data_IF_404459311538
#
_entry.id   IF_404459311538
#
_cell.length_a   1.000
_cell.length_b   1.000
_cell.length_c   1.000
_cell.angle_alpha   90.00
_cell.angle_beta   90.00
_cell.angle_gamma   90.00
#
_symmetry.space_group_name_H-M   'P 1'
#
loop_
_entity.id
_entity.type
_entity.pdbx_description
1 polymer ?
#
# COMPACT_ATOMS: atom_id res chain seq x y z
N UNK A 1 -63.02 -90.81 14.22
CA UNK A 1 -63.87 -89.87 14.58
C UNK A 1 -63.78 -89.48 16.07
N UNK A 2 -64.16 -87.87 15.81
CA UNK A 2 -63.76 -86.48 16.51
C UNK A 2 -63.80 -87.18 18.17
N UNK A 3 -63.39 -85.84 18.69
CA UNK A 3 -62.75 -85.17 19.82
C UNK A 3 -63.22 -85.94 21.49
N UNK A 4 -63.12 -85.51 22.39
CA UNK A 4 -62.85 -83.86 22.66
C UNK A 4 -61.52 -83.39 23.65
N UNK A 5 -61.44 -82.17 24.10
CA UNK A 5 -61.47 -81.19 25.45
C UNK A 5 -60.00 -80.96 26.33
N UNK A 6 -59.36 -80.05 25.72
CA UNK A 6 -58.03 -79.93 27.01
C UNK A 6 -58.29 -79.79 28.44
N UNK A 7 -57.41 -78.68 29.30
CA UNK A 7 -56.52 -77.85 28.78
C UNK A 7 -55.30 -77.85 29.69
N UNK A 8 -54.47 -77.11 29.29
CA UNK A 8 -53.57 -75.91 30.89
C UNK A 8 -51.81 -75.89 30.38
N UNK A 9 -51.53 -74.65 29.75
CA UNK A 9 -51.20 -73.91 30.41
C UNK A 9 -49.63 -73.99 30.89
N UNK A 10 -48.51 -72.91 30.38
CA UNK A 10 -47.21 -72.43 31.10
C UNK A 10 -46.65 -71.92 30.48
N UNK A 11 -47.26 -70.57 29.69
CA UNK A 11 -45.99 -69.36 29.69
C UNK A 11 -45.34 -69.03 29.98
N UNK A 12 -44.40 -69.89 30.49
CA UNK A 12 -43.04 -69.28 30.97
C UNK A 12 -41.90 -70.01 29.81
N UNK A 13 -40.56 -69.42 30.02
CA UNK A 13 -39.29 -69.98 29.52
C UNK A 13 -39.55 -69.89 27.80
N UNK A 14 -39.12 -69.30 27.15
CA UNK A 14 -38.37 -68.65 25.88
C UNK A 14 -38.33 -67.23 25.59
N UNK A 15 -38.45 -66.92 26.69
CA UNK A 15 -37.72 -65.27 26.28
C UNK A 15 -36.20 -65.70 27.48
N UNK A 16 -35.64 -65.86 26.50
CA UNK A 16 -34.21 -65.52 26.84
C UNK A 16 -33.06 -65.58 25.69
N UNK A 17 -33.57 -66.18 24.52
CA UNK A 17 -32.53 -66.04 23.00
C UNK A 17 -32.96 -64.95 22.35
N UNK A 18 -34.09 -63.79 22.47
CA UNK A 18 -33.85 -62.65 21.58
C UNK A 18 -32.98 -61.56 22.27
N UNK A 19 -32.66 -61.05 23.63
CA UNK A 19 -31.63 -60.39 24.00
C UNK A 19 -30.39 -60.11 23.72
N UNK A 20 -29.84 -61.16 23.58
CA UNK A 20 -28.48 -61.39 22.97
C UNK A 20 -28.17 -60.84 21.68
N UNK A 21 -29.04 -60.66 21.07
CA UNK A 21 -29.28 -60.10 18.97
C UNK A 21 -29.62 -58.47 19.04
N UNK A 22 -30.20 -58.27 19.96
CA UNK A 22 -30.79 -57.01 20.31
C UNK A 22 -29.52 -55.58 20.57
N UNK A 23 -28.66 -56.35 21.51
CA UNK A 23 -27.48 -55.43 22.55
C UNK A 23 -26.38 -55.59 21.20
N UNK A 24 -25.98 -56.37 20.49
CA UNK A 24 -24.94 -56.84 18.97
C UNK A 24 -25.23 -55.52 18.32
N UNK A 25 -26.31 -55.32 17.17
CA UNK A 25 -26.97 -54.24 17.00
C UNK A 25 -27.01 -52.79 17.52
N UNK A 26 -27.30 -52.66 18.60
CA UNK A 26 -27.34 -51.31 19.64
C UNK A 26 -25.93 -50.83 19.96
N UNK A 27 -25.23 -51.26 19.99
CA UNK A 27 -23.75 -50.57 19.93
C UNK A 27 -22.91 -50.70 18.58
N UNK A 28 -23.13 -51.15 17.49
CA UNK A 28 -22.56 -50.55 16.06
C UNK A 28 -23.40 -49.39 15.67
N UNK A 29 -24.42 -48.92 15.96
CA UNK A 29 -24.98 -47.72 15.42
C UNK A 29 -24.95 -46.82 16.32
N UNK A 30 -24.47 -46.75 17.88
CA UNK A 30 -24.03 -45.86 18.78
C UNK A 30 -22.25 -44.94 18.24
N UNK A 31 -21.98 -45.99 18.33
CA UNK A 31 -20.25 -45.87 17.44
C UNK A 31 -20.14 -44.95 16.51
N UNK A 32 -20.65 -45.63 15.23
CA UNK A 32 -21.14 -44.59 13.85
C UNK A 32 -21.86 -42.89 14.60
N UNK A 33 -22.79 -42.83 14.59
CA UNK A 33 -23.23 -41.43 15.37
C UNK A 33 -22.48 -40.68 16.42
N UNK A 34 -21.80 -40.95 17.33
CA UNK A 34 -20.69 -40.37 17.77
C UNK A 34 -19.49 -40.02 17.04
N UNK A 35 -19.37 -40.93 16.40
CA UNK A 35 -17.85 -40.50 15.23
C UNK A 35 -18.69 -39.41 14.60
N UNK A 36 -19.53 -39.35 13.90
CA UNK A 36 -20.19 -38.58 13.09
C UNK A 36 -20.42 -36.86 13.72
N UNK A 37 -20.84 -37.15 14.68
CA UNK A 37 -21.04 -35.78 15.71
C UNK A 37 -19.88 -35.34 16.24
N UNK A 38 -18.60 -36.08 16.47
CA UNK A 38 -17.38 -35.49 17.28
C UNK A 38 -16.63 -35.00 15.83
N UNK A 39 -16.91 -35.30 14.91
CA UNK A 39 -16.25 -34.95 13.64
C UNK A 39 -16.83 -33.49 13.01
N UNK A 40 -18.42 -33.49 13.15
CA UNK A 40 -19.14 -32.64 12.74
C UNK A 40 -18.49 -31.33 13.83
N UNK A 41 -18.81 -31.46 15.07
CA UNK A 41 -18.00 -30.69 16.13
C UNK A 41 -16.77 -29.61 15.66
N UNK A 42 -15.94 -30.33 15.67
CA UNK A 42 -14.18 -30.64 15.14
C UNK A 42 -14.29 -30.06 14.13
N UNK A 43 -14.93 -30.27 12.75
CA UNK A 43 -14.97 -29.99 11.52
C UNK A 43 -15.65 -28.01 11.48
N UNK A 44 -16.05 -27.67 12.32
CA UNK A 44 -17.16 -26.41 12.60
C UNK A 44 -16.43 -25.71 13.36
N UNK A 45 -15.39 -26.05 14.36
CA UNK A 45 -14.40 -25.95 15.24
C UNK A 45 -13.37 -25.32 14.60
N UNK A 46 -12.80 -26.37 13.67
CA UNK A 46 -11.71 -26.28 12.77
C UNK A 46 -12.04 -25.12 11.51
N UNK A 47 -13.11 -25.13 11.05
CA UNK A 47 -14.02 -24.08 10.05
C UNK A 47 -13.90 -22.96 10.70
N UNK A 48 -14.41 -22.72 12.02
CA UNK A 48 -14.26 -21.21 12.40
C UNK A 48 -13.27 -20.95 12.72
N UNK A 49 -12.44 -21.99 13.30
CA UNK A 49 -10.85 -21.31 13.51
C UNK A 49 -10.58 -21.11 12.20
N UNK A 50 -10.60 -21.31 10.90
CA UNK A 50 -9.64 -21.88 9.45
C UNK A 50 -10.35 -20.10 8.94
N UNK A 51 -11.94 -19.41 9.24
CA UNK A 51 -12.91 -18.62 8.76
C UNK A 51 -11.98 -17.37 9.32
N UNK A 52 -11.32 -17.22 10.59
CA UNK A 52 -11.57 -16.42 11.86
C UNK A 52 -9.95 -16.14 11.77
N UNK A 53 -9.17 -17.36 11.60
CA UNK A 53 -8.09 -16.67 11.30
C UNK A 53 -7.65 -16.45 9.35
N UNK A 54 -8.31 -16.97 8.83
CA UNK A 54 -8.60 -16.26 7.27
C UNK A 54 -9.12 -14.69 7.43
N UNK A 55 -9.92 -14.37 8.30
CA UNK A 55 -10.10 -12.78 8.43
C UNK A 55 -9.12 -12.10 9.37
N UNK A 56 -8.00 -12.15 9.68
CA UNK A 56 -7.55 -11.55 10.16
C UNK A 56 -5.87 -10.97 9.45
N UNK A 57 -5.81 -11.82 8.05
CA UNK A 57 -4.41 -11.26 7.17
C UNK A 57 -5.59 -10.31 6.17
N UNK A 58 -6.50 -9.16 6.49
CA UNK A 58 -6.45 -8.04 5.82
C UNK A 58 -5.04 -7.51 5.89
N UNK A 59 -3.87 -7.65 5.28
CA UNK A 59 -2.77 -6.70 5.41
C UNK A 59 -3.15 -5.59 6.12
N UNK A 60 -2.95 -5.08 7.36
CA UNK A 60 -3.02 -3.92 7.85
C UNK A 60 -1.70 -3.16 7.21
N UNK A 61 -2.12 -2.36 6.44
CA UNK A 61 -0.84 -1.48 6.09
C UNK A 61 -0.49 -0.25 7.15
N UNK A 62 0.77 -0.71 7.28
CA UNK A 62 1.59 0.27 8.15
C UNK A 62 2.02 1.04 6.99
N UNK A 63 1.16 2.44 7.49
CA UNK A 63 1.99 3.62 7.02
C UNK A 63 3.21 4.10 8.10
N UNK A 64 4.40 4.09 7.55
CA UNK A 64 5.32 4.46 8.58
C UNK A 64 5.92 5.73 8.22
N UNK A 65 5.91 6.91 8.84
CA UNK A 65 6.61 8.23 8.77
C UNK A 65 8.25 8.04 8.68
N UNK A 66 8.33 8.69 7.86
CA UNK A 66 10.30 9.28 7.75
C UNK A 66 11.17 9.20 8.87
N UNK A 67 11.43 9.30 9.69
CA UNK A 67 12.78 9.21 11.04
C UNK A 67 13.65 9.89 10.60
N UNK A 68 14.51 10.51 11.16
CA UNK A 68 16.07 10.91 11.59
C UNK A 68 16.30 11.96 10.62
N UNK A 69 17.55 11.95 9.61
CA UNK A 69 17.84 13.07 8.38
C UNK A 69 16.74 13.23 7.29
N UNK A 70 16.04 11.49 7.29
CA UNK A 70 15.13 12.02 5.92
C UNK A 70 13.99 12.49 6.26
N UNK A 71 13.14 12.73 7.70
CA UNK A 71 11.96 13.47 8.45
C UNK A 71 12.69 14.79 8.26
N UNK A 72 13.64 15.19 8.22
CA UNK A 72 14.20 17.00 8.41
C UNK A 72 13.94 17.33 7.52
N UNK A 73 13.88 16.75 6.44
CA UNK A 73 13.61 17.15 4.68
C UNK A 73 12.19 18.05 4.88
N UNK A 74 10.92 17.12 5.38
CA UNK A 74 9.82 17.66 5.14
C UNK A 74 9.23 18.69 6.29
N UNK A 75 9.18 20.14 5.36
CA UNK A 75 9.32 21.69 5.72
C UNK A 75 8.24 22.18 5.09
N UNK A 76 7.52 22.55 5.77
CA UNK A 76 6.16 23.67 5.26
C UNK A 76 4.82 22.89 4.97
N UNK A 77 4.26 21.97 5.03
CA UNK A 77 3.42 21.37 4.75
C UNK A 77 2.72 21.19 3.71
N UNK A 78 3.89 20.81 2.92
CA UNK A 78 3.63 20.38 1.15
C UNK A 78 3.09 19.04 1.00
N UNK A 79 2.00 18.95 0.81
CA UNK A 79 0.71 16.98 0.32
C UNK A 79 1.12 17.21 -0.84
N UNK A 80 1.50 15.76 -1.33
CA UNK A 80 1.82 14.77 -2.39
C UNK A 80 0.65 13.88 -2.55
N UNK A 81 -0.60 14.01 -2.55
CA UNK A 81 -1.27 12.74 -3.34
C UNK A 81 -1.32 11.53 -4.11
N UNK A 82 -1.51 10.81 -3.76
CA UNK A 82 -1.41 9.63 -4.45
C UNK A 82 -3.39 8.82 -4.23
N UNK A 83 -3.57 8.81 -5.52
CA UNK A 83 -4.73 7.51 -5.40
C UNK A 83 -4.73 6.61 -4.36
N UNK A 84 -6.17 6.59 -3.75
CA UNK A 84 -5.92 5.50 -2.70
C UNK A 84 -4.85 5.57 -1.00
N UNK A 85 -3.70 5.94 -1.84
CA UNK A 85 -2.65 6.07 -0.63
C UNK A 85 -3.20 7.46 0.16
N UNK A 86 -3.74 8.13 -0.30
CA UNK A 86 -4.03 10.03 0.30
C UNK A 86 -2.56 10.58 -0.10
N UNK A 87 -2.37 11.63 1.63
CA UNK A 87 -1.30 12.52 1.50
C UNK A 87 0.15 11.07 1.88
N UNK A 88 1.07 11.16 1.16
CA UNK A 88 2.43 10.99 1.02
C UNK A 88 3.36 11.12 1.46
N UNK A 89 3.38 12.25 1.78
CA UNK A 89 4.27 13.47 2.28
C UNK A 89 4.72 12.57 4.03
N UNK A 90 6.54 12.74 3.72
CA UNK A 90 7.37 12.05 4.89
C UNK A 90 7.09 11.03 5.35
N UNK A 91 6.69 9.63 4.39
CA UNK A 91 6.54 8.45 4.57
C UNK A 91 6.89 7.33 3.95
N UNK A 92 7.75 6.45 4.33
CA UNK A 92 7.90 5.11 3.29
C UNK A 92 6.52 4.71 2.83
N UNK A 93 6.60 4.33 1.47
CA UNK A 93 5.50 3.75 0.59
C UNK A 93 5.23 1.94 1.29
N UNK A 94 4.03 1.51 1.70
CA UNK A 94 4.27 0.51 1.84
C UNK A 94 3.74 -0.65 0.94
N UNK A 95 4.26 -1.95 1.06
CA UNK A 95 4.48 -2.81 -0.29
C UNK A 95 3.16 -3.39 -0.50
N UNK A 96 2.01 -3.38 1.26
CA UNK A 96 1.04 -4.03 1.10
C UNK A 96 -0.05 -2.94 -0.42
N UNK A 97 -1.14 -4.07 -0.78
CA UNK A 97 -1.79 -3.69 -2.09
C UNK A 97 -1.14 -3.12 -3.08
N UNK A 98 0.02 -3.40 -3.19
CA UNK A 98 1.06 -3.14 -4.22
C UNK A 98 1.42 -1.91 -4.50
N UNK A 99 1.34 -1.00 -3.54
CA UNK A 99 1.20 0.70 -3.94
C UNK A 99 2.73 1.02 -4.37
N UNK A 100 3.76 0.26 -4.23
CA UNK A 100 4.98 0.32 -4.94
C UNK A 100 4.94 0.06 -6.57
N UNK A 101 4.36 -0.77 -6.81
CA UNK A 101 4.12 -1.29 -8.15
C UNK A 101 3.13 -0.40 -8.89
N UNK A 102 2.22 0.00 -8.19
CA UNK A 102 1.10 0.92 -8.80
C UNK A 102 2.04 2.68 -8.83
N UNK A 103 2.87 2.80 -8.18
CA UNK A 103 3.09 4.09 -8.38
C UNK A 103 3.93 4.03 -9.70
N UNK A 104 4.88 2.96 -9.32
CA UNK A 104 5.83 2.48 -10.75
C UNK A 104 5.43 2.22 -12.14
N UNK A 105 3.94 2.00 -12.10
CA UNK A 105 3.41 1.11 -13.42
C UNK A 105 2.16 1.94 -13.69
N UNK A 106 1.63 2.73 -12.50
CA UNK A 106 -0.23 2.56 -12.89
C UNK A 106 -0.20 4.03 -12.38
N UNK A 107 -0.09 4.43 -11.29
CA UNK A 107 -0.65 5.95 -11.36
C UNK A 107 0.05 7.54 -11.92
N UNK A 108 -0.26 7.98 -12.42
CA UNK A 108 0.41 9.59 -13.13
C UNK A 108 1.01 10.02 -11.71
N UNK A 109 0.75 11.59 -12.23
CA UNK A 109 1.42 12.47 -11.66
C UNK A 109 0.39 12.46 -10.13
N UNK A 110 1.19 12.96 -8.90
CA UNK A 110 0.26 13.27 -7.73
C UNK A 110 -0.66 14.62 -7.92
N UNK A 111 -1.50 14.53 -6.87
CA UNK A 111 -2.12 16.17 -6.69
C UNK A 111 -0.90 16.92 -5.95
N UNK A 112 -0.98 18.02 -5.73
CA UNK A 112 0.29 18.79 -5.41
C UNK A 112 -0.64 19.68 -4.07
N UNK A 113 -0.67 19.83 -2.96
CA UNK A 113 -1.28 21.33 -1.92
C UNK A 113 -0.17 21.42 -1.60
N UNK A 114 -0.50 23.12 -1.42
CA UNK A 114 0.18 23.68 -0.25
C UNK A 114 -0.93 24.60 0.14
N UNK A 115 -1.22 24.74 1.38
CA UNK A 115 -2.96 25.12 1.48
C UNK A 115 -2.14 26.74 2.16
N UNK A 116 -0.70 26.94 2.19
CA UNK A 116 -0.16 28.06 2.46
C UNK A 116 -0.03 29.15 1.60
N UNK A 117 -0.19 28.89 0.24
CA UNK A 117 0.43 29.34 -1.24
C UNK A 117 -0.54 30.80 -0.82
N UNK A 118 0.72 32.10 -1.11
CA UNK A 118 0.04 33.46 -1.71
C UNK A 118 -0.74 33.29 -3.07
N UNK A 119 -2.13 33.62 -3.06
CA UNK A 119 -2.83 33.33 -4.44
C UNK A 119 -1.98 33.98 -5.26
N UNK A 120 -1.66 35.04 -5.01
CA UNK A 120 -1.09 35.92 -5.87
C UNK A 120 0.09 36.22 -6.85
N UNK A 121 1.23 35.10 -5.71
CA UNK A 121 2.35 34.09 -6.28
C UNK A 121 2.21 33.54 -7.27
N UNK A 122 3.50 33.22 -8.27
CA UNK A 122 3.42 32.19 -8.93
C UNK A 122 4.74 31.45 -8.51
N UNK A 123 4.85 29.98 -8.13
CA UNK A 123 5.68 29.26 -7.65
C UNK A 123 6.34 28.07 -9.12
N UNK A 124 7.74 27.44 -8.20
CA UNK A 124 8.07 26.84 -9.09
C UNK A 124 8.27 25.29 -8.43
N UNK A 125 7.68 24.38 -8.74
CA UNK A 125 7.93 22.54 -8.27
C UNK A 125 9.20 21.73 -8.75
N UNK A 126 9.53 21.43 -7.86
CA UNK A 126 10.93 20.31 -8.38
C UNK A 126 10.81 18.69 -7.76
N UNK A 127 10.26 17.91 -8.19
CA UNK A 127 10.33 16.40 -7.68
C UNK A 127 12.00 16.16 -8.56
N UNK A 128 13.22 15.69 -7.52
CA UNK A 128 14.11 14.82 -8.02
C UNK A 128 14.38 13.50 -7.47
N UNK A 129 15.34 12.94 -7.46
CA UNK A 129 16.10 11.86 -6.82
C UNK A 129 17.52 11.77 -6.54
N UNK A 130 17.70 12.14 -5.39
CA UNK A 130 19.12 12.52 -4.85
C UNK A 130 20.01 10.68 -4.88
N UNK A 131 19.33 9.89 -5.49
CA UNK A 131 19.87 8.50 -4.87
C UNK A 131 19.93 7.52 -6.19
N UNK A 132 19.86 8.19 -7.52
CA UNK A 132 19.80 7.68 -8.77
C UNK A 132 21.74 7.05 -8.79
N UNK A 133 21.74 5.84 -8.96
CA UNK A 133 21.32 5.23 -9.48
C UNK A 133 20.60 3.90 -8.29
N UNK A 134 21.63 3.67 -6.95
CA UNK A 134 21.20 3.75 -5.39
C UNK A 134 21.87 4.97 -4.57
N UNK A 135 21.30 5.27 -3.30
CA UNK A 135 21.66 5.65 -1.91
C UNK A 135 23.23 5.70 -1.95
N UNK A 136 23.70 4.55 -1.97
CA UNK A 136 25.05 4.33 -1.58
C UNK A 136 25.75 4.18 -2.86
N UNK A 137 25.62 4.61 -3.99
CA UNK A 137 26.29 5.28 -5.28
C UNK A 137 25.75 6.04 -6.37
N UNK A 138 25.36 7.06 -6.08
CA UNK A 138 24.29 7.82 -6.50
C UNK A 138 25.16 8.91 -7.92
N UNK A 139 25.41 7.85 -9.25
CA UNK A 139 26.31 8.78 -9.42
C UNK A 139 25.15 9.18 -10.54
N UNK A 140 24.12 9.38 -10.54
CA UNK A 140 22.85 10.72 -11.34
C UNK A 140 22.48 11.42 -10.61
N UNK A 141 22.86 11.28 -9.49
CA UNK A 141 22.85 12.39 -8.15
C UNK A 141 22.23 13.78 -9.40
N UNK A 142 21.37 14.59 -9.13
CA UNK A 142 19.93 14.36 -9.09
C UNK A 142 19.32 13.73 -10.06
N UNK A 143 18.34 12.97 -10.02
CA UNK A 143 17.76 12.58 -11.30
C UNK A 143 16.38 13.33 -11.22
N UNK A 144 16.08 14.10 -11.95
CA UNK A 144 14.83 15.55 -12.51
C UNK A 144 13.81 14.29 -12.43
N UNK A 145 12.53 14.25 -11.80
CA UNK A 145 11.36 13.53 -12.30
C UNK A 145 10.28 14.50 -12.80
N UNK A 146 10.08 15.40 -11.97
CA UNK A 146 9.21 16.88 -12.45
C UNK A 146 9.54 18.02 -12.02
N UNK A 147 9.48 18.93 -13.07
CA UNK A 147 9.69 20.55 -13.04
C UNK A 147 8.65 21.10 -13.59
N UNK A 148 7.75 22.24 -12.45
CA UNK A 148 6.83 22.43 -13.29
C UNK A 148 7.05 24.09 -12.59
N UNK A 149 6.82 25.09 -13.60
CA UNK A 149 6.77 26.52 -13.13
C UNK A 149 5.64 27.49 -13.50
N UNK A 150 5.33 28.70 -13.15
CA UNK A 150 4.21 28.92 -13.39
C UNK A 150 3.22 29.06 -12.77
N UNK A 151 3.18 28.32 -11.69
CA UNK A 151 2.46 27.27 -10.96
C UNK A 151 1.34 28.84 -10.12
N UNK A 152 0.53 29.12 -10.06
CA UNK A 152 -0.62 30.26 -9.16
C UNK A 152 -0.40 29.30 -8.20
N UNK A 153 -0.90 30.22 -6.95
CA UNK A 153 -0.92 29.73 -5.65
C UNK A 153 -1.88 29.67 -4.90
N UNK A 154 -3.03 30.14 -6.44
CA UNK A 154 -5.05 29.57 -6.26
C UNK A 154 -5.03 28.08 -6.73
N UNK A 155 -4.25 27.32 -7.57
CA UNK A 155 -3.96 26.55 -7.79
C UNK A 155 -3.52 25.46 -7.24
N UNK A 156 -2.50 25.81 -6.16
CA UNK A 156 -1.88 25.11 -5.50
C UNK A 156 -2.88 24.61 -4.16
N UNK A 157 -3.57 25.60 -3.51
CA UNK A 157 -4.52 25.41 -2.73
C UNK A 157 -5.24 24.86 -2.86
N UNK A 158 -5.43 24.67 -4.46
CA UNK A 158 -6.77 23.92 -4.99
C UNK A 158 -6.41 22.63 -5.14
N UNK A 159 -5.06 21.92 -4.87
CA UNK A 159 -4.64 20.90 -5.29
C UNK A 159 -4.72 20.51 -6.71
N UNK A 160 -5.10 21.60 -7.68
CA UNK A 160 -5.15 21.66 -9.01
C UNK A 160 -3.91 22.10 -9.76
N UNK A 161 -2.74 21.32 -9.78
CA UNK A 161 -1.16 21.82 -10.44
C UNK A 161 -1.56 22.39 -11.70
N UNK A 162 -1.49 23.58 -12.10
CA UNK A 162 -1.45 24.26 -13.11
C UNK A 162 0.08 25.22 -13.53
N UNK A 163 -0.13 24.70 -14.53
CA UNK A 163 1.46 25.49 -14.36
C UNK A 163 2.04 25.54 -16.05
N UNK A 164 3.13 25.31 -16.38
CA UNK A 164 4.32 25.27 -17.84
C UNK A 164 5.22 24.62 -17.16
N UNK A 165 5.25 23.07 -17.80
CA UNK A 165 5.82 21.50 -17.72
C UNK A 165 7.47 21.61 -18.48
N UNK A 166 8.17 22.04 -17.55
CA UNK A 166 9.23 22.16 -18.42
C UNK A 166 10.02 20.72 -18.06
N UNK A 167 9.85 19.91 -17.31
CA UNK A 167 9.87 18.37 -17.43
C UNK A 167 8.49 17.72 -16.95
N UNK A 168 8.48 17.01 -17.95
CA UNK A 168 6.82 15.90 -17.53
C UNK A 168 7.40 14.89 -16.29
N UNK A 169 6.14 14.76 -15.88
CA UNK A 169 6.13 13.60 -14.60
C UNK A 169 6.58 12.48 -15.02
N UNK A 170 8.01 12.28 -14.34
CA UNK A 170 8.47 10.04 -14.45
C UNK A 170 8.08 9.85 -13.33
N UNK A 171 7.79 8.85 -13.48
CA UNK A 171 7.54 7.91 -12.37
C UNK A 171 8.50 7.77 -11.30
N UNK A 172 8.54 7.17 -10.14
CA UNK A 172 9.76 6.29 -9.19
C UNK A 172 10.11 5.07 -9.77
N UNK A 173 11.06 5.00 -10.34
CA UNK A 173 11.21 3.27 -10.97
C UNK A 173 12.94 3.04 -10.40
N UNK A 174 13.21 2.92 -8.85
CA UNK A 174 14.23 2.64 -8.36
C UNK A 174 14.52 1.09 -9.01
N UNK A 175 15.65 0.97 -8.91
CA UNK A 175 16.08 -0.39 -9.32
C UNK A 175 16.23 -1.48 -8.54
N UNK A 176 15.95 -2.67 -8.96
CA UNK A 176 16.01 -3.53 -8.03
C UNK A 176 17.28 -4.24 -7.47
N UNK A 177 17.33 -4.01 -6.00
CA UNK A 177 18.19 -4.33 -4.88
C UNK A 177 19.11 -2.98 -5.24
N UNK A 178 18.56 -1.29 -5.15
CA UNK A 178 18.95 -0.80 -4.71
C UNK A 178 18.55 0.33 -3.73
N UNK A 179 17.60 -0.50 -2.66
CA UNK A 179 17.07 -0.08 -1.39
C UNK A 179 16.12 1.19 -1.95
N UNK A 180 15.57 1.72 -0.75
CA UNK A 180 15.00 2.67 -0.54
C UNK A 180 15.26 4.38 -1.75
N UNK A 181 14.81 4.65 -2.17
CA UNK A 181 15.08 6.28 -3.21
C UNK A 181 14.54 7.24 -2.64
N UNK A 182 14.53 8.33 -2.46
CA UNK A 182 14.16 9.65 -2.06
C UNK A 182 13.43 10.05 -3.11
N UNK A 183 12.22 10.72 -3.18
CA UNK A 183 11.78 10.98 -4.15
C UNK A 183 10.98 12.70 -3.74
N UNK A 184 11.98 13.61 -3.83
CA UNK A 184 12.10 14.79 -3.04
C UNK A 184 11.02 15.93 -4.02
N UNK A 185 10.46 16.39 -3.20
CA UNK A 185 9.24 17.47 -3.72
C UNK A 185 10.00 19.01 -2.75
N UNK A 186 10.40 19.91 -3.84
CA UNK A 186 10.63 20.91 -3.43
C UNK A 186 9.79 22.15 -4.34
N UNK A 187 8.52 23.27 -3.29
CA UNK A 187 8.31 24.77 -3.63
C UNK A 187 8.58 25.36 -3.71
N UNK A 188 9.45 26.07 -4.37
CA UNK A 188 9.92 27.91 -4.56
C UNK A 188 8.82 28.62 -4.81
N UNK A 189 9.08 29.77 -3.97
CA UNK A 189 8.12 31.34 -4.75
C UNK A 189 8.78 31.56 -5.87
N UNK A 190 8.47 31.40 -7.67
CA UNK A 190 8.78 32.20 -8.30
C UNK A 190 9.28 33.71 -9.00
N UNK A 191 10.59 34.01 -8.93
CA UNK A 191 10.96 35.43 -9.32
C UNK A 191 10.13 36.25 -10.38
N UNK A 192 8.93 37.22 -10.14
CA UNK A 192 8.12 37.72 -10.89
C UNK A 192 9.16 37.90 -12.65
N UNK A 193 10.00 38.33 -12.85
CA UNK A 193 10.97 38.76 -13.72
C UNK A 193 11.64 37.64 -14.45
N UNK A 194 11.53 36.67 -13.85
CA UNK A 194 12.90 35.24 -14.55
C UNK A 194 12.40 34.22 -15.26
N UNK A 195 12.70 34.54 -16.55
CA UNK A 195 12.10 33.27 -17.58
C UNK A 195 12.95 32.27 -18.05
N UNK A 196 12.23 30.83 -15.96
CA UNK A 196 12.93 29.96 -15.81
C UNK A 196 12.97 29.26 -17.01
N UNK A 197 13.68 28.75 -17.81
CA UNK A 197 13.97 27.32 -18.75
C UNK A 197 14.90 26.17 -18.65
N UNK A 198 14.94 25.24 -19.21
CA UNK A 198 16.38 24.55 -19.34
C UNK A 198 17.19 24.65 -20.00
N UNK A 199 18.15 25.09 -19.86
CA UNK A 199 19.48 24.80 -21.18
C UNK A 199 19.18 23.72 -21.80
N UNK A 200 19.78 23.39 -23.20
CA UNK A 200 19.70 22.39 -23.91
C UNK A 200 20.55 20.82 -23.26
N UNK A 201 21.83 20.60 -22.91
CA UNK A 201 21.88 19.69 -21.95
C UNK A 201 20.96 19.16 -20.46
N UNK A 202 20.48 20.33 -20.23
CA UNK A 202 19.74 19.71 -19.28
C UNK A 202 18.32 19.17 -19.81
N UNK A 203 18.04 19.88 -20.82
CA UNK A 203 16.33 19.11 -21.12
C UNK A 203 16.74 18.33 -22.10
N UNK A 204 18.16 17.64 -22.32
CA UNK A 204 18.57 16.34 -23.24
C UNK A 204 18.55 15.28 -21.92
N UNK A 205 18.95 15.62 -21.10
CA UNK A 205 19.32 14.49 -19.70
C UNK A 205 18.75 14.77 -18.59
N UNK A 206 17.89 13.59 -18.06
CA UNK A 206 16.93 13.83 -16.73
C UNK A 206 18.11 13.59 -15.51
N UNK A 207 19.01 12.91 -15.87
CA UNK A 207 20.21 12.85 -14.32
C UNK A 207 21.25 13.48 -14.97
N UNK A 208 22.15 13.88 -13.43
CA UNK A 208 23.19 14.16 -13.06
C UNK A 208 23.25 15.77 -13.38
N UNK A 209 21.53 16.42 -12.78
CA UNK A 209 21.22 17.53 -13.01
C UNK A 209 21.80 18.20 -12.28
N UNK A 210 21.77 19.43 -12.16
CA UNK A 210 22.95 20.45 -11.40
C UNK A 210 21.56 21.48 -10.52
N UNK A 211 21.01 20.53 -9.83
CA UNK A 211 20.15 20.93 -9.47
C UNK A 211 19.88 22.68 -8.51
N UNK A 212 21.30 22.60 -7.62
CA UNK A 212 21.56 23.75 -6.91
C UNK A 212 21.76 24.93 -7.94
N UNK A 213 22.52 25.02 -8.94
CA UNK A 213 23.26 25.92 -10.15
C UNK A 213 21.41 26.34 -10.51
N UNK A 214 20.68 25.49 -10.89
CA UNK A 214 19.92 25.84 -11.55
C UNK A 214 18.67 26.69 -10.45
N UNK A 215 18.79 26.47 -9.29
CA UNK A 215 18.20 27.03 -8.05
C UNK A 215 18.76 28.37 -7.94
N UNK A 216 20.25 28.95 -8.30
CA UNK A 216 21.10 30.14 -8.53
C UNK A 216 20.75 30.41 -9.14
N UNK A 217 21.05 30.03 -10.49
CA UNK A 217 21.09 30.72 -11.95
C UNK A 217 19.46 31.32 -11.82
N UNK A 218 18.45 31.32 -11.47
CA UNK A 218 17.04 31.59 -11.14
C UNK A 218 16.78 32.35 -9.99
N UNK A 219 17.74 32.14 -9.30
CA UNK A 219 17.41 32.99 -8.08
C UNK A 219 16.21 32.82 -6.84
N UNK A 220 15.73 31.14 -7.05
CA UNK A 220 15.06 30.89 -6.41
C UNK A 220 14.94 30.54 -4.61
N UNK A 221 16.34 30.93 -4.38
CA UNK A 221 16.73 31.15 -2.75
C UNK A 221 16.10 29.73 -2.38
N UNK A 222 15.65 29.67 -0.86
CA UNK A 222 15.28 28.87 -0.53
C UNK A 222 13.85 27.76 -0.48
N UNK A 223 13.63 26.54 -0.74
CA UNK A 223 12.25 25.75 -0.80
C UNK A 223 11.61 26.82 0.41
N UNK A 224 10.06 27.44 0.15
CA UNK A 224 8.89 27.79 0.70
C UNK A 224 8.38 26.53 1.57
N UNK A 225 8.43 25.18 1.07
CA UNK A 225 7.95 23.97 1.67
C UNK A 225 9.08 23.08 0.98
N UNK A 226 8.53 21.85 1.41
CA UNK A 226 9.47 20.59 0.48
C UNK A 226 9.14 19.59 1.78
N UNK A 227 9.18 18.35 1.04
CA UNK A 227 8.65 16.72 1.13
C UNK A 227 9.12 15.90 0.61
N UNK A 228 9.20 14.93 0.83
CA UNK A 228 9.78 13.45 0.42
C UNK A 228 8.73 12.26 0.64
N UNK A 229 9.01 11.46 0.05
CA UNK A 229 8.95 9.63 0.24
C UNK A 229 9.60 9.18 0.08
N UNK A 230 9.67 7.69 0.56
CA UNK A 230 10.71 6.85 -0.09
C UNK A 230 10.42 5.71 -0.34
N UNK A 231 10.32 4.92 -1.76
CA UNK A 231 10.51 3.98 -2.00
C UNK A 231 11.39 2.82 -2.59
N UNK A 232 11.10 1.59 -2.68
CA UNK A 232 11.83 1.04 -3.34
C UNK A 232 11.75 0.18 -4.74
N UNK A 233 12.06 -0.84 -5.36
CA UNK A 233 11.40 -1.29 -6.17
C UNK A 233 10.33 -2.09 -5.93
N UNK A 234 9.46 -2.53 -6.34
CA UNK A 234 7.98 -3.14 -6.03
C UNK A 234 8.38 -4.82 -5.81
N UNK A 235 9.23 -5.37 -6.22
CA UNK A 235 9.63 -7.23 -5.88
C UNK A 235 10.42 -6.99 -5.05
N UNK A 236 11.32 -5.97 -4.23
CA UNK A 236 11.89 -6.07 -3.03
C UNK A 236 11.23 -5.77 -1.63
#
# INVERSE_FOLDING_TARGET
MDRPHGPQDESQMKIHESEWGFLLLQDRMKVQVAVLLAMGLVGIAAWKSKTLQHSEFMETCDFEKLDGPDSEFCQGDLQVFYPELGDIGCTYIPKCHQYRKRITKEWRNPEIKYPQAEKNKNYVLIMADPDAPSRSDPKFRFWRHWLVIDIKGSDLRAGRLKGHVLTDYVRPTPPSRSGYHRYQFRLYEQPAYEAISLSPEEAASLGSWPLERFVEQFRLGSPVASTQFLTQHHND
#
